data_IF_724050736473
#
_entry.id   IF_724050736473
#
_cell.length_a   1.000
_cell.length_b   1.000
_cell.length_c   1.000
_cell.angle_alpha   90.00
_cell.angle_beta   90.00
_cell.angle_gamma   90.00
#
_symmetry.space_group_name_H-M   'P 1'
#
loop_
_entity.id
_entity.type
_entity.pdbx_description
1 polymer ?
#
# COMPACT_ATOMS: atom_id res chain seq x y z
N UNK A 1 10.86 11.11 9.65
CA UNK A 1 9.82 10.40 9.70
C UNK A 1 8.93 11.20 8.46
N UNK A 2 8.79 10.73 7.45
CA UNK A 2 8.02 11.28 6.30
C UNK A 2 7.01 10.59 6.02
N UNK A 3 5.29 11.50 6.32
CA UNK A 3 3.96 11.21 6.37
C UNK A 3 3.69 10.74 4.82
N UNK A 4 2.76 9.43 4.93
CA UNK A 4 2.05 8.80 4.01
C UNK A 4 0.50 8.78 4.31
N UNK A 5 -0.51 7.96 3.75
CA UNK A 5 -1.45 8.41 3.70
C UNK A 5 -1.97 6.53 3.70
N UNK A 6 -2.28 5.91 3.90
CA UNK A 6 -2.64 4.35 4.24
C UNK A 6 -4.51 4.01 4.63
N UNK A 7 -5.00 3.76 3.64
CA UNK A 7 -6.20 3.21 3.62
C UNK A 7 -6.71 2.05 4.86
N UNK A 8 -7.14 2.52 5.55
CA UNK A 8 -8.18 1.50 6.59
C UNK A 8 -9.66 1.05 5.92
N UNK A 9 -9.62 0.22 5.11
CA UNK A 9 -10.65 -0.66 4.51
C UNK A 9 -11.61 -1.12 6.13
N UNK A 10 -11.89 -1.51 7.25
CA UNK A 10 -12.36 -1.36 7.99
C UNK A 10 -13.33 -0.32 8.91
N UNK A 11 -12.41 0.87 8.79
CA UNK A 11 -12.93 2.10 9.61
C UNK A 11 -13.08 3.39 8.18
N UNK A 12 -12.33 2.48 7.07
CA UNK A 12 -13.45 3.43 5.85
C UNK A 12 -12.93 4.72 5.45
N UNK A 13 -11.52 4.83 6.47
CA UNK A 13 -10.56 6.14 6.19
C UNK A 13 -9.13 6.16 5.80
N UNK A 14 -8.45 6.84 5.50
CA UNK A 14 -7.16 7.24 5.41
C UNK A 14 -6.64 7.33 7.24
N UNK A 15 -5.68 6.75 7.35
CA UNK A 15 -4.59 7.17 8.22
C UNK A 15 -3.52 7.82 7.96
N UNK A 16 -3.15 8.26 8.96
CA UNK A 16 -1.32 8.43 8.63
C UNK A 16 -0.59 7.21 8.71
N UNK A 17 0.48 7.41 8.03
CA UNK A 17 1.08 6.27 8.12
C UNK A 17 3.00 6.92 7.48
N UNK A 18 3.62 6.69 8.62
CA UNK A 18 4.77 6.94 9.00
C UNK A 18 6.23 5.98 8.61
N UNK A 19 6.92 6.47 7.85
CA UNK A 19 8.09 5.89 6.93
C UNK A 19 9.20 6.64 7.24
N UNK A 20 10.50 5.68 7.70
CA UNK A 20 11.82 6.79 7.79
C UNK A 20 12.25 7.46 6.71
N UNK A 21 12.68 8.65 7.08
CA UNK A 21 13.21 9.33 5.79
C UNK A 21 14.43 9.02 4.47
N UNK A 22 15.58 7.38 4.81
CA UNK A 22 16.02 7.10 4.25
C UNK A 22 14.61 6.43 3.38
N UNK A 23 14.11 6.05 3.59
CA UNK A 23 13.43 5.43 2.35
C UNK A 23 12.57 5.71 1.22
N UNK A 24 12.90 4.87 0.27
CA UNK A 24 12.26 5.23 -1.28
C UNK A 24 10.94 4.67 -1.67
N UNK A 25 10.07 5.16 -1.31
CA UNK A 25 8.78 4.99 -1.84
C UNK A 25 8.39 5.54 -3.12
N UNK A 26 8.38 4.82 -4.29
CA UNK A 26 8.24 4.69 -5.77
C UNK A 26 6.84 5.48 -5.54
N UNK A 27 6.06 6.34 -6.04
CA UNK A 27 4.90 6.13 -6.62
C UNK A 27 5.19 5.65 -8.55
N UNK A 28 6.20 6.09 -9.33
CA UNK A 28 6.22 5.77 -10.47
C UNK A 28 7.48 5.91 -10.79
N UNK A 29 8.31 4.83 -11.84
CA UNK A 29 9.31 4.83 -12.49
C UNK A 29 9.40 4.25 -13.73
N UNK A 30 10.26 4.90 -15.20
CA UNK A 30 10.13 4.31 -15.97
C UNK A 30 11.65 3.29 -16.09
N UNK A 31 12.16 3.17 -15.13
CA UNK A 31 13.69 2.91 -14.86
C UNK A 31 12.96 1.34 -14.10
N UNK A 32 13.22 0.32 -14.55
CA UNK A 32 12.77 -0.98 -13.80
C UNK A 32 13.56 -2.00 -12.98
N UNK A 33 14.68 -1.20 -13.08
CA UNK A 33 16.31 -1.63 -11.96
C UNK A 33 16.44 -1.03 -10.85
N UNK A 34 15.40 0.11 -11.37
CA UNK A 34 15.68 0.91 -10.17
C UNK A 34 15.59 0.20 -9.01
N UNK A 35 15.86 0.62 -7.35
CA UNK A 35 15.64 0.11 -6.14
C UNK A 35 14.91 0.93 -5.86
N UNK A 36 14.43 0.44 -5.12
CA UNK A 36 12.89 1.16 -4.45
C UNK A 36 12.59 0.32 -3.12
N UNK A 37 12.26 1.19 -1.86
CA UNK A 37 11.45 0.32 -0.94
C UNK A 37 10.18 0.41 -1.08
N UNK A 38 9.74 -1.52 -0.82
CA UNK A 38 8.07 -1.64 -0.51
C UNK A 38 7.57 -0.92 0.70
N UNK A 39 5.87 -0.39 -0.01
CA UNK A 39 5.12 0.72 0.78
C UNK A 39 4.70 0.51 2.15
N UNK A 40 4.85 -1.24 2.10
CA UNK A 40 4.51 -1.68 3.60
C UNK A 40 5.29 -2.25 4.07
N UNK A 41 6.19 -3.13 3.92
CA UNK A 41 7.75 -3.69 4.90
C UNK A 41 8.67 -3.24 5.06
N UNK A 42 9.23 -1.88 3.82
CA UNK A 42 10.35 -1.19 3.74
C UNK A 42 11.59 -1.80 3.59
N UNK A 43 11.45 -3.15 3.20
CA UNK A 43 12.48 -3.93 2.54
C UNK A 43 12.23 -3.46 1.45
N UNK A 44 13.98 -2.97 0.22
CA UNK A 44 14.30 -3.18 -0.63
C UNK A 44 13.56 -4.00 -1.83
N UNK A 45 13.57 -3.23 -3.16
CA UNK A 45 13.44 -4.58 -4.46
C UNK A 45 13.35 -3.66 -5.54
N UNK A 46 13.32 -4.26 -6.53
CA UNK A 46 13.53 -3.39 -8.04
C UNK A 46 11.90 -3.11 -8.51
N UNK A 47 11.93 -1.94 -8.99
CA UNK A 47 10.47 -1.21 -9.36
C UNK A 47 9.42 -2.54 -10.37
N UNK A 48 10.75 -2.90 -11.49
CA UNK A 48 10.06 -3.94 -11.95
C UNK A 48 9.87 -5.30 -11.76
N UNK A 49 9.31 -5.73 -10.42
CA UNK A 49 8.93 -6.24 -9.31
C UNK A 49 7.82 -5.97 -8.34
N UNK A 50 7.44 -4.95 -8.90
CA UNK A 50 6.59 -4.54 -7.88
C UNK A 50 5.23 -4.03 -8.28
N UNK A 51 3.97 -4.03 -7.48
CA UNK A 51 2.56 -3.80 -7.64
C UNK A 51 2.41 -2.63 -7.32
N UNK A 52 1.29 -1.95 -7.58
CA UNK A 52 1.00 -0.74 -6.59
C UNK A 52 0.26 -1.17 -6.20
N UNK A 53 0.08 -0.58 -4.82
CA UNK A 53 -0.75 -0.74 -3.26
C UNK A 53 -1.68 -0.26 -3.62
N UNK A 54 -2.70 -1.17 -3.01
CA UNK A 54 -4.18 -0.39 -2.57
C UNK A 54 -4.35 -0.41 -1.83
N UNK A 55 -3.31 0.57 -0.69
CA UNK A 55 -3.67 0.66 0.95
C UNK A 55 -2.62 1.80 0.92
N UNK A 56 -1.44 2.13 0.42
CA UNK A 56 -0.66 3.21 0.81
C UNK A 56 -0.74 4.16 -0.47
N UNK A 57 -1.62 4.86 -0.95
CA UNK A 57 -1.79 6.30 -1.80
C UNK A 57 -0.64 7.97 -1.36
N UNK A 58 -1.27 8.46 -2.43
CA UNK A 58 -0.60 9.71 -2.91
C UNK A 58 -1.67 10.36 -2.44
N UNK A 59 -1.81 11.87 -1.87
CA UNK A 59 -3.39 12.89 -1.90
C UNK A 59 -4.01 12.69 -2.71
N UNK A 60 -4.28 11.97 -4.46
CA UNK A 60 -5.04 11.91 -5.53
C UNK A 60 -5.50 10.34 -5.24
N UNK A 61 -4.61 9.35 -4.81
CA UNK A 61 -5.40 8.01 -4.66
C UNK A 61 -4.52 7.10 -5.58
N UNK A 62 -3.05 7.70 -5.94
CA UNK A 62 -2.30 6.54 -6.68
C UNK A 62 -1.82 5.97 -5.46
N UNK A 63 -1.00 4.50 -6.05
CA UNK A 63 -0.76 3.70 -4.81
C UNK A 63 0.80 3.70 -5.20
N UNK A 64 1.33 3.29 -4.11
CA UNK A 64 3.08 3.32 -4.24
C UNK A 64 3.22 1.45 -4.64
N UNK A 65 4.50 1.64 -4.92
CA UNK A 65 5.31 0.82 -4.72
C UNK A 65 5.09 -0.06 -4.15
N UNK A 66 4.74 -1.72 -4.32
CA UNK A 66 4.48 -2.68 -3.22
C UNK A 66 5.18 -3.85 -3.60
N UNK A 67 5.95 -4.87 -2.40
CA UNK A 67 6.31 -6.05 -3.72
C UNK A 67 5.13 -7.14 -3.28
N UNK A 68 5.51 -8.00 -3.96
CA UNK A 68 4.63 -9.22 -4.24
C UNK A 68 3.59 -9.79 -2.98
N UNK A 69 4.35 -10.14 -2.14
CA UNK A 69 4.13 -10.96 -0.93
C UNK A 69 2.77 -9.37 -0.29
N UNK A 70 3.37 -8.52 -0.10
CA UNK A 70 2.79 -8.20 0.55
C UNK A 70 1.71 -7.22 -0.04
N UNK A 71 1.33 -7.18 -1.71
CA UNK A 71 0.34 -6.93 -2.27
C UNK A 71 -0.50 -8.13 -2.29
N UNK A 72 -0.47 -9.45 -1.84
CA UNK A 72 -1.09 -10.45 -1.56
C UNK A 72 -1.84 -10.71 -0.60
N UNK A 73 -1.26 -9.93 0.80
CA UNK A 73 -1.57 -9.62 2.24
C UNK A 73 -2.86 -8.26 1.70
N UNK A 74 -2.37 -7.54 1.16
CA UNK A 74 -3.56 -6.47 1.39
C UNK A 74 -4.73 -7.23 0.33
N UNK A 75 -4.48 -8.02 -0.63
CA UNK A 75 -5.96 -8.20 -1.52
C UNK A 75 -6.66 -9.20 -0.33
N UNK A 76 -6.33 -9.87 0.71
CA UNK A 76 -6.67 -10.73 1.75
C UNK A 76 -7.34 -9.48 2.79
N UNK A 77 -6.66 -8.99 3.38
CA UNK A 77 -7.12 -7.77 3.97
C UNK A 77 -8.50 -7.18 3.61
N UNK A 78 -8.57 -7.01 2.19
CA UNK A 78 -9.50 -5.95 1.44
C UNK A 78 -10.95 -7.30 1.48
N UNK A 79 -10.45 -8.34 1.24
CA UNK A 79 -11.51 -9.55 1.38
C UNK A 79 -12.21 -9.90 3.10
N UNK A 80 -11.87 -9.73 3.52
CA UNK A 80 -11.94 -9.49 5.00
C UNK A 80 -13.02 -8.32 5.04
N UNK A 81 -11.95 -7.39 4.72
CA UNK A 81 -12.97 -6.08 5.50
C UNK A 81 -14.33 -6.29 4.20
N UNK A 82 -14.57 -6.29 2.73
CA UNK A 82 -15.63 -6.49 2.06
C UNK A 82 -16.51 -7.57 3.01
N UNK A 83 -16.25 -8.51 3.15
CA UNK A 83 -17.00 -10.04 3.54
C UNK A 83 -17.49 -9.50 5.19
N UNK A 84 -16.71 -8.13 6.04
CA UNK A 84 -17.36 -7.71 7.21
C UNK A 84 -18.85 -7.09 7.16
N UNK A 85 -18.37 -5.91 5.54
CA UNK A 85 -19.62 -4.85 5.50
C UNK A 85 -20.31 -6.09 5.12
N UNK A 86 -20.36 -6.66 4.51
CA UNK A 86 -22.02 -7.42 3.40
C UNK A 86 -22.33 -7.97 5.06
N UNK A 87 -21.99 -8.57 6.34
CA UNK A 87 -22.22 -9.12 7.37
C UNK A 87 -22.80 -7.63 8.04
N UNK A 88 -22.51 -6.90 8.10
CA UNK A 88 -22.93 -5.43 8.89
C UNK A 88 -24.19 -4.82 7.93
N UNK A 89 -24.64 -5.18 7.14
CA UNK A 89 -25.66 -4.50 5.90
C UNK A 89 -26.60 -5.42 5.98
N UNK A 90 -26.68 -7.03 6.72
CA UNK A 90 -27.49 -7.08 7.18
C UNK A 90 -28.40 -7.45 8.26
N UNK A 91 -27.84 -6.89 8.92
CA UNK A 91 -28.61 -6.08 10.41
C UNK A 91 -29.55 -5.49 10.48
#
# INVERSE_FOLDING_TARGET
MKEYRKWNGVQHRYEPYYVPEDKRLCLYSEDMDLEVDCCQCLKPIRYGETYTSKEVHNGVGFGYAVCPKCYEEEWERRRVWENQKESSAEE
#
